data_IF_547855993602
#
_entry.id   IF_547855993602
#
_cell.length_a   1.000
_cell.length_b   1.000
_cell.length_c   1.000
_cell.angle_alpha   90.00
_cell.angle_beta   90.00
_cell.angle_gamma   90.00
#
_symmetry.space_group_name_H-M   'P 1'
#
loop_
_entity.id
_entity.type
_entity.pdbx_description
1 polymer ?
#
# COMPACT_ATOMS: atom_id res chain seq x y z
N UNK A 1 -156.32 -51.52 -53.52
CA UNK A 1 -157.23 -50.66 -54.15
C UNK A 1 -156.85 -50.35 -55.01
N UNK A 2 -157.88 -49.72 -56.08
CA UNK A 2 -157.50 -48.88 -57.37
C UNK A 2 -158.16 -47.69 -57.21
N UNK A 3 -157.10 -46.49 -57.34
CA UNK A 3 -157.47 -45.67 -57.25
C UNK A 3 -156.84 -44.10 -58.07
N UNK A 4 -157.71 -43.37 -58.58
CA UNK A 4 -157.15 -42.02 -59.75
C UNK A 4 -156.74 -41.21 -59.20
N UNK A 5 -155.26 -40.86 -59.24
CA UNK A 5 -155.05 -39.39 -59.29
C UNK A 5 -155.16 -38.65 -60.57
N UNK A 6 -155.59 -37.76 -60.86
CA UNK A 6 -155.99 -36.93 -61.64
C UNK A 6 -154.82 -35.13 -61.60
N UNK A 7 -154.52 -35.25 -60.56
CA UNK A 7 -153.10 -34.01 -60.31
C UNK A 7 -152.90 -34.32 -59.35
N UNK A 8 -151.46 -33.25 -59.24
CA UNK A 8 -150.91 -33.29 -57.70
C UNK A 8 -151.31 -32.96 -56.28
N UNK A 9 -152.88 -31.95 -56.67
CA UNK A 9 -153.19 -31.89 -55.91
C UNK A 9 -154.26 -32.75 -55.25
N UNK A 10 -154.95 -33.57 -55.68
CA UNK A 10 -155.54 -34.68 -55.81
C UNK A 10 -154.76 -35.95 -54.75
N UNK A 11 -153.60 -35.94 -55.29
CA UNK A 11 -152.67 -36.96 -54.43
C UNK A 11 -152.28 -36.51 -53.28
N UNK A 12 -152.14 -35.43 -52.84
CA UNK A 12 -152.01 -34.33 -51.55
C UNK A 12 -152.87 -34.72 -50.55
N UNK A 13 -154.23 -34.24 -51.30
CA UNK A 13 -155.51 -34.64 -50.83
C UNK A 13 -155.87 -36.15 -50.17
N UNK A 14 -155.51 -36.81 -50.86
CA UNK A 14 -155.66 -38.48 -50.85
C UNK A 14 -154.75 -39.00 -49.74
N UNK A 15 -153.04 -38.45 -49.67
CA UNK A 15 -152.34 -38.75 -48.51
C UNK A 15 -152.48 -38.07 -47.14
N UNK A 16 -153.38 -37.09 -47.56
CA UNK A 16 -154.02 -36.29 -46.27
C UNK A 16 -155.34 -36.74 -45.14
N UNK A 17 -156.28 -37.89 -46.43
CA UNK A 17 -156.96 -38.42 -45.41
C UNK A 17 -157.06 -39.72 -45.35
N UNK A 18 -155.70 -40.27 -45.52
CA UNK A 18 -155.39 -41.89 -45.25
C UNK A 18 -154.04 -41.77 -45.13
N UNK A 19 -153.56 -41.44 -43.46
CA UNK A 19 -152.28 -41.50 -42.98
C UNK A 19 -151.39 -42.60 -43.62
N UNK A 20 -152.09 -43.91 -43.49
CA UNK A 20 -151.60 -44.87 -43.60
C UNK A 20 -150.67 -45.08 -44.93
N UNK A 21 -151.17 -44.18 -46.08
CA UNK A 21 -150.95 -44.18 -47.19
C UNK A 21 -149.60 -43.22 -47.29
N UNK A 22 -149.76 -41.81 -46.49
CA UNK A 22 -148.59 -41.28 -46.22
C UNK A 22 -147.37 -41.94 -45.42
N UNK A 23 -147.57 -42.65 -44.36
CA UNK A 23 -146.56 -43.33 -43.68
C UNK A 23 -145.92 -44.57 -45.11
N UNK A 24 -147.07 -45.20 -45.88
CA UNK A 24 -146.12 -46.14 -46.93
C UNK A 24 -145.57 -45.14 -47.97
N UNK A 25 -145.81 -44.49 -48.24
CA UNK A 25 -144.95 -43.39 -49.23
C UNK A 25 -143.62 -42.77 -49.21
N UNK A 26 -143.90 -42.83 -47.52
CA UNK A 26 -142.93 -42.10 -46.46
C UNK A 26 -141.65 -43.49 -46.56
N UNK A 27 -142.27 -44.33 -46.23
CA UNK A 27 -141.09 -45.69 -46.41
C UNK A 27 -140.65 -46.07 -47.56
N UNK A 28 -141.16 -45.62 -48.66
CA UNK A 28 -141.06 -45.76 -50.37
C UNK A 28 -139.90 -44.55 -50.44
N UNK A 29 -140.18 -43.52 -50.15
CA UNK A 29 -139.25 -42.40 -50.51
C UNK A 29 -138.34 -42.02 -49.74
N UNK A 30 -138.43 -42.09 -48.05
CA UNK A 30 -137.96 -41.45 -47.39
C UNK A 30 -137.09 -42.53 -46.57
N UNK A 31 -136.56 -43.44 -47.04
CA UNK A 31 -135.75 -44.61 -46.18
C UNK A 31 -135.18 -44.46 -45.09
N UNK A 32 -134.84 -45.21 -44.60
CA UNK A 32 -134.60 -45.39 -42.72
C UNK A 32 -132.98 -44.24 -42.97
N UNK A 33 -132.39 -44.40 -44.56
CA UNK A 33 -131.36 -43.60 -44.33
C UNK A 33 -131.56 -42.22 -44.79
N UNK A 34 -132.25 -42.12 -45.51
CA UNK A 34 -132.84 -40.62 -45.67
C UNK A 34 -132.98 -39.75 -44.72
N UNK A 35 -134.21 -40.46 -43.52
CA UNK A 35 -134.45 -40.02 -42.70
C UNK A 35 -133.78 -39.59 -41.51
N UNK A 36 -132.31 -40.34 -41.91
CA UNK A 36 -131.63 -40.03 -40.46
C UNK A 36 -130.46 -39.23 -41.19
N UNK A 37 -130.35 -38.64 -42.57
CA UNK A 37 -128.89 -37.95 -42.91
C UNK A 37 -128.74 -37.21 -42.31
N UNK A 38 -130.29 -35.90 -42.00
CA UNK A 38 -129.53 -34.71 -41.68
C UNK A 38 -129.05 -34.80 -39.67
N UNK A 39 -128.99 -36.15 -39.38
CA UNK A 39 -128.66 -36.54 -37.77
C UNK A 39 -127.09 -36.76 -38.53
N UNK A 40 -126.68 -37.59 -39.37
CA UNK A 40 -125.31 -37.96 -39.62
C UNK A 40 -124.59 -36.70 -40.30
N UNK A 41 -125.19 -35.58 -40.98
CA UNK A 41 -124.81 -34.58 -41.70
C UNK A 41 -124.42 -33.11 -40.04
N UNK A 42 -124.99 -33.30 -39.35
CA UNK A 42 -125.20 -33.02 -37.97
C UNK A 42 -123.59 -33.06 -36.88
N UNK A 43 -123.82 -34.94 -36.78
CA UNK A 43 -122.53 -35.50 -36.45
C UNK A 43 -121.06 -35.34 -37.12
N UNK A 44 -121.32 -35.51 -38.60
CA UNK A 44 -120.46 -34.82 -39.19
C UNK A 44 -119.50 -33.48 -39.36
N UNK A 45 -120.45 -32.62 -38.87
CA UNK A 45 -120.48 -31.30 -38.75
C UNK A 45 -119.59 -30.91 -37.42
N UNK A 46 -119.74 -32.07 -36.43
CA UNK A 46 -119.42 -31.56 -35.59
C UNK A 46 -117.98 -32.20 -35.18
N UNK A 47 -117.94 -33.23 -35.92
CA UNK A 47 -116.64 -34.04 -35.87
C UNK A 47 -115.24 -32.82 -36.67
N UNK A 48 -115.98 -32.37 -38.03
CA UNK A 48 -115.42 -31.54 -38.82
C UNK A 48 -115.09 -30.29 -38.05
N UNK A 49 -115.98 -29.43 -37.60
CA UNK A 49 -115.51 -28.72 -36.17
C UNK A 49 -114.70 -28.70 -34.90
N UNK A 50 -114.72 -29.73 -34.91
CA UNK A 50 -113.79 -30.79 -33.72
C UNK A 50 -112.83 -30.97 -33.90
N UNK A 51 -112.09 -31.40 -35.36
CA UNK A 51 -111.07 -31.48 -36.44
C UNK A 51 -110.37 -29.80 -36.08
N UNK A 52 -110.81 -29.27 -37.42
CA UNK A 52 -110.74 -28.23 -37.29
C UNK A 52 -110.07 -27.08 -36.18
N UNK A 53 -110.68 -27.13 -34.80
CA UNK A 53 -110.49 -26.61 -33.49
C UNK A 53 -109.14 -27.41 -33.02
N UNK A 54 -109.07 -28.96 -33.60
CA UNK A 54 -107.50 -29.53 -33.42
C UNK A 54 -106.60 -29.01 -33.75
N UNK A 55 -106.65 -28.65 -35.06
CA UNK A 55 -105.79 -28.11 -36.10
C UNK A 55 -104.79 -26.81 -36.12
N UNK A 56 -106.05 -26.07 -35.69
CA UNK A 56 -105.77 -24.56 -34.82
C UNK A 56 -104.99 -24.71 -33.62
N UNK A 57 -105.42 -25.62 -32.70
CA UNK A 57 -104.44 -25.56 -31.86
C UNK A 57 -102.96 -26.57 -31.97
N UNK A 58 -102.56 -27.08 -33.12
CA UNK A 58 -101.78 -27.70 -33.87
C UNK A 58 -100.92 -26.77 -34.11
N UNK A 59 -101.58 -26.09 -35.06
CA UNK A 59 -100.88 -24.60 -35.45
C UNK A 59 -100.09 -23.85 -34.52
N UNK A 60 -100.72 -23.45 -33.78
CA UNK A 60 -100.40 -22.60 -32.31
C UNK A 60 -99.12 -23.48 -31.39
N UNK A 61 -99.33 -24.91 -31.68
CA UNK A 61 -98.41 -25.58 -30.96
C UNK A 61 -97.05 -25.36 -31.79
N UNK A 62 -96.95 -25.32 -33.22
CA UNK A 62 -96.05 -25.77 -33.73
C UNK A 62 -95.46 -23.81 -34.13
N UNK A 63 -96.13 -23.15 -34.43
CA UNK A 63 -95.31 -21.45 -33.65
C UNK A 63 -94.76 -21.53 -32.52
N UNK A 64 -95.51 -21.92 -31.20
CA UNK A 64 -94.82 -21.73 -30.31
C UNK A 64 -93.27 -22.61 -30.29
N UNK A 65 -93.10 -23.95 -31.27
CA UNK A 65 -91.91 -24.75 -31.07
C UNK A 65 -90.84 -23.85 -31.81
N UNK A 66 -91.40 -23.34 -33.22
CA UNK A 66 -90.37 -22.53 -34.11
C UNK A 66 -90.08 -21.40 -32.98
N UNK A 67 -90.65 -21.17 -32.62
CA UNK A 67 -89.93 -19.66 -31.56
C UNK A 67 -88.57 -20.48 -30.74
N UNK A 68 -89.30 -21.73 -29.84
CA UNK A 68 -88.34 -21.90 -28.71
C UNK A 68 -87.81 -22.35 -29.98
N UNK A 69 -87.52 -22.85 -30.99
CA UNK A 69 -86.04 -23.09 -32.05
C UNK A 69 -85.23 -22.36 -32.15
N UNK A 70 -85.92 -20.92 -32.79
CA UNK A 70 -84.69 -19.62 -32.72
C UNK A 70 -84.46 -19.54 -32.05
N UNK A 71 -84.57 -18.99 -30.88
CA UNK A 71 -84.29 -19.05 -29.10
C UNK A 71 -83.11 -20.07 -29.28
N UNK A 72 -82.86 -21.19 -29.19
CA UNK A 72 -82.10 -22.29 -29.19
C UNK A 72 -81.19 -21.76 -30.24
N UNK A 73 -81.36 -21.56 -30.78
CA UNK A 73 -80.39 -21.46 -31.92
C UNK A 73 -79.79 -20.16 -31.94
N UNK A 74 -79.91 -19.14 -31.53
CA UNK A 74 -79.74 -18.03 -31.01
C UNK A 74 -78.81 -17.93 -29.79
N UNK A 75 -78.81 -19.25 -28.70
CA UNK A 75 -78.15 -19.19 -27.74
C UNK A 75 -77.22 -20.25 -27.95
N UNK A 76 -77.16 -21.02 -29.10
CA UNK A 76 -76.07 -21.95 -29.62
C UNK A 76 -74.96 -21.06 -30.48
N UNK A 77 -75.53 -20.16 -31.46
CA UNK A 77 -74.54 -19.18 -32.01
C UNK A 77 -73.57 -18.40 -30.96
N UNK A 78 -74.73 -17.81 -29.79
CA UNK A 78 -73.68 -17.28 -28.75
C UNK A 78 -72.80 -17.99 -27.81
N UNK A 79 -73.13 -19.12 -27.64
CA UNK A 79 -72.15 -19.96 -26.88
C UNK A 79 -70.63 -20.28 -27.87
N UNK A 80 -71.02 -20.56 -29.14
CA UNK A 80 -70.31 -20.69 -29.96
C UNK A 80 -69.43 -19.54 -30.24
N UNK A 81 -69.73 -18.53 -30.18
CA UNK A 81 -68.82 -17.15 -30.27
C UNK A 81 -67.98 -16.90 -29.01
N UNK A 82 -68.83 -17.48 -27.58
CA UNK A 82 -68.04 -17.23 -26.39
C UNK A 82 -66.70 -18.67 -26.18
N UNK A 83 -67.34 -20.04 -26.65
CA UNK A 83 -66.17 -20.45 -27.30
C UNK A 83 -64.72 -20.18 -28.03
N UNK A 84 -65.13 -19.57 -28.63
CA UNK A 84 -63.88 -19.02 -30.03
C UNK A 84 -63.46 -18.13 -29.03
N UNK A 85 -63.53 -17.15 -28.44
CA UNK A 85 -63.04 -15.79 -27.84
C UNK A 85 -62.62 -16.96 -26.56
N UNK A 86 -62.88 -17.92 -26.00
CA UNK A 86 -61.93 -18.72 -24.52
C UNK A 86 -60.91 -19.09 -25.30
N UNK A 87 -61.51 -19.80 -26.60
CA UNK A 87 -60.12 -20.74 -26.94
C UNK A 87 -58.50 -19.31 -27.38
N UNK A 88 -59.13 -18.29 -27.95
CA UNK A 88 -57.91 -17.20 -28.14
C UNK A 88 -57.47 -16.76 -26.89
N UNK A 89 -58.76 -16.52 -25.56
CA UNK A 89 -58.02 -16.44 -24.67
C UNK A 89 -56.76 -17.55 -24.04
N UNK A 90 -57.12 -18.72 -24.36
CA UNK A 90 -56.44 -20.14 -24.06
C UNK A 90 -54.90 -20.06 -25.00
N UNK A 91 -54.92 -19.87 -25.94
CA UNK A 91 -53.52 -19.71 -26.78
C UNK A 91 -52.64 -18.39 -26.29
N UNK A 92 -53.55 -17.34 -25.51
CA UNK A 92 -52.98 -15.91 -25.36
C UNK A 92 -51.56 -16.28 -23.71
N UNK A 93 -52.56 -16.73 -23.35
CA UNK A 93 -52.16 -18.01 -21.90
C UNK A 93 -50.71 -18.33 -22.26
N UNK A 94 -51.16 -19.93 -23.64
CA UNK A 94 -49.97 -20.16 -23.04
C UNK A 94 -48.87 -19.74 -23.94
N UNK A 95 -48.92 -18.90 -24.94
CA UNK A 95 -47.89 -17.64 -25.29
C UNK A 95 -47.44 -17.48 -24.45
N UNK A 96 -48.06 -16.61 -23.19
CA UNK A 96 -47.42 -15.86 -22.16
C UNK A 96 -46.78 -17.07 -21.21
N UNK A 97 -47.09 -17.88 -20.97
CA UNK A 97 -46.85 -19.15 -20.11
C UNK A 97 -45.37 -19.56 -20.83
N UNK A 98 -45.42 -19.69 -21.97
CA UNK A 98 -43.84 -20.14 -22.61
C UNK A 98 -42.88 -18.91 -23.15
N UNK A 99 -43.36 -17.77 -22.83
CA UNK A 99 -42.38 -16.19 -22.81
C UNK A 99 -41.52 -16.09 -21.29
N UNK A 100 -42.63 -17.22 -20.65
CA UNK A 100 -42.33 -16.44 -18.65
C UNK A 100 -41.06 -17.88 -18.46
N UNK A 101 -41.51 -19.30 -19.26
CA UNK A 101 -40.54 -20.58 -19.01
C UNK A 101 -39.10 -20.21 -19.52
N UNK A 102 -39.16 -19.17 -20.91
CA UNK A 102 -38.04 -18.99 -21.04
C UNK A 102 -37.31 -17.85 -20.48
N UNK A 103 -38.05 -16.82 -19.85
CA UNK A 103 -37.23 -15.86 -18.87
C UNK A 103 -36.78 -16.25 -17.59
N UNK A 104 -37.85 -16.92 -17.14
CA UNK A 104 -37.25 -17.92 -16.08
C UNK A 104 -35.90 -18.92 -16.53
N UNK A 105 -35.55 -19.85 -17.85
CA UNK A 105 -34.33 -20.47 -17.94
C UNK A 105 -32.89 -19.70 -17.78
N UNK A 106 -33.49 -17.71 -18.13
CA UNK A 106 -32.50 -16.94 -18.58
C UNK A 106 -31.76 -16.38 -17.53
N UNK A 107 -32.64 -16.14 -16.65
CA UNK A 107 -32.41 -16.09 -15.14
C UNK A 107 -31.82 -16.97 -14.55
N UNK A 108 -32.06 -18.23 -14.31
CA UNK A 108 -31.38 -19.44 -13.73
C UNK A 108 -29.96 -19.48 -14.16
N UNK A 109 -29.64 -19.12 -15.83
CA UNK A 109 -28.06 -19.11 -16.38
C UNK A 109 -27.59 -18.10 -16.10
N UNK A 110 -27.91 -17.10 -15.86
CA UNK A 110 -27.74 -15.72 -15.14
C UNK A 110 -27.30 -15.84 -13.60
N UNK A 111 -28.13 -16.53 -12.86
CA UNK A 111 -27.81 -16.93 -11.63
C UNK A 111 -26.60 -18.00 -11.47
N UNK A 112 -26.59 -18.94 -12.28
CA UNK A 112 -25.48 -20.25 -12.50
C UNK A 112 -23.56 -19.37 -12.95
N UNK A 113 -24.27 -18.11 -13.95
CA UNK A 113 -22.72 -17.55 -13.98
C UNK A 113 -22.51 -16.92 -13.09
N UNK A 114 -23.32 -16.01 -11.94
CA UNK A 114 -22.78 -15.58 -11.20
C UNK A 114 -22.38 -16.03 -9.76
N UNK A 115 -22.68 -17.44 -9.20
CA UNK A 115 -22.49 -18.56 -8.53
C UNK A 115 -21.15 -18.72 -8.76
N UNK A 116 -20.45 -19.21 -10.20
CA UNK A 116 -19.39 -19.10 -10.66
C UNK A 116 -18.17 -17.58 -10.36
N UNK A 117 -18.87 -16.52 -10.76
CA UNK A 117 -17.61 -15.63 -11.18
C UNK A 117 -17.68 -15.32 -9.26
N UNK A 118 -18.69 -15.59 -8.44
CA UNK A 118 -18.28 -15.40 -6.45
C UNK A 118 -17.45 -16.51 -6.24
N UNK A 119 -17.09 -17.61 -6.64
CA UNK A 119 -16.61 -18.62 -6.55
C UNK A 119 -15.36 -18.56 -6.44
N UNK A 120 -14.83 -17.76 -7.96
CA UNK A 120 -13.77 -17.39 -8.19
C UNK A 120 -13.13 -16.23 -7.78
N UNK A 121 -14.05 -15.41 -7.25
CA UNK A 121 -13.56 -14.11 -6.81
C UNK A 121 -12.99 -14.71 -4.87
N UNK A 122 -14.35 -15.54 -4.65
CA UNK A 122 -13.44 -16.13 -3.52
C UNK A 122 -12.49 -16.99 -3.26
N UNK A 123 -11.63 -17.29 -4.28
CA UNK A 123 -10.70 -18.22 -4.49
C UNK A 123 -9.35 -17.12 -4.73
N UNK A 124 -9.51 -16.34 -5.85
CA UNK A 124 -8.93 -14.72 -5.81
C UNK A 124 -8.50 -14.41 -4.32
N UNK A 125 -9.58 -13.79 -3.29
CA UNK A 125 -9.14 -13.30 -1.86
C UNK A 125 -8.32 -14.23 -1.30
N UNK A 126 -8.37 -15.68 -1.29
CA UNK A 126 -8.12 -16.41 -0.64
C UNK A 126 -6.27 -16.27 -1.24
N UNK A 127 -6.19 -16.63 -2.10
CA UNK A 127 -4.79 -16.12 -2.83
C UNK A 127 -4.22 -14.92 -2.53
N UNK A 128 -5.21 -13.76 -2.35
CA UNK A 128 -4.40 -12.59 -1.89
C UNK A 128 -4.20 -12.63 -0.49
N UNK A 129 -4.55 -13.04 0.36
CA UNK A 129 -4.73 -13.44 1.81
C UNK A 129 -3.13 -13.98 1.93
N UNK A 130 -2.86 -14.76 1.02
CA UNK A 130 -1.38 -15.95 1.24
C UNK A 130 -0.52 -15.11 0.84
N UNK A 131 -0.73 -14.22 -0.51
CA UNK A 131 0.07 -13.49 -0.30
C UNK A 131 0.50 -12.70 0.36
N UNK A 132 -0.33 -12.01 1.30
CA UNK A 132 -0.21 -10.21 2.13
C UNK A 132 0.58 -11.39 3.30
N UNK A 133 0.30 -12.76 4.14
CA UNK A 133 0.59 -13.35 4.98
C UNK A 133 2.61 -13.32 4.43
N UNK A 134 2.72 -13.82 3.27
CA UNK A 134 4.28 -14.15 2.98
C UNK A 134 4.82 -12.66 3.25
N UNK A 135 4.54 -11.81 2.66
CA UNK A 135 4.86 -10.26 2.26
C UNK A 135 5.29 -9.95 3.84
N UNK A 136 3.91 -9.76 4.81
CA UNK A 136 4.35 -9.77 6.13
C UNK A 136 5.46 -10.47 6.82
N UNK A 137 5.60 -11.56 6.48
CA UNK A 137 6.53 -12.88 7.31
C UNK A 137 8.71 -12.17 6.31
N UNK A 138 8.36 -12.00 5.29
CA UNK A 138 9.15 -11.25 4.66
C UNK A 138 10.17 -9.78 5.33
N UNK A 139 8.70 -8.66 5.44
CA UNK A 139 8.96 -7.46 5.92
C UNK A 139 9.47 -7.95 7.49
N UNK A 140 9.17 -8.40 8.35
CA UNK A 140 9.79 -9.11 9.62
C UNK A 140 10.98 -9.35 9.70
N UNK A 141 11.28 -10.53 8.64
CA UNK A 141 12.37 -10.96 8.18
C UNK A 141 13.46 -9.52 7.63
N UNK A 142 13.30 -9.17 7.18
CA UNK A 142 14.38 -7.60 6.99
C UNK A 142 13.95 -6.70 7.90
N UNK A 143 13.70 -6.62 8.42
CA UNK A 143 13.40 -6.01 9.76
C UNK A 143 14.34 -6.03 10.88
N UNK A 144 14.77 -7.15 11.11
CA UNK A 144 15.46 -8.34 11.76
C UNK A 144 16.99 -8.20 11.31
N UNK A 145 16.95 -8.37 9.76
CA UNK A 145 18.11 -8.30 9.08
C UNK A 145 18.95 -7.27 9.54
N UNK A 146 17.88 -5.98 9.41
CA UNK A 146 18.24 -4.65 9.66
C UNK A 146 18.38 -3.76 10.79
N UNK A 147 17.70 -4.81 11.73
CA UNK A 147 18.58 -4.46 13.53
C UNK A 147 19.99 -5.00 13.70
N UNK A 148 20.20 -6.28 13.08
CA UNK A 148 21.57 -7.30 13.08
C UNK A 148 22.58 -5.96 12.34
N UNK A 149 22.24 -5.45 11.10
CA UNK A 149 23.29 -4.59 10.58
C UNK A 149 23.85 -3.23 11.61
N UNK A 150 22.89 -2.84 12.13
CA UNK A 150 22.29 -1.56 13.05
C UNK A 150 23.62 -1.64 14.11
N UNK A 151 23.58 -2.85 14.56
CA UNK A 151 24.29 -3.12 15.52
C UNK A 151 25.79 -3.97 15.11
N UNK A 152 25.32 -4.01 14.27
CA UNK A 152 27.78 -4.63 13.86
C UNK A 152 27.48 -3.03 13.41
N UNK A 153 27.36 -1.98 12.68
CA UNK A 153 27.27 -1.35 12.37
C UNK A 153 27.88 0.00 14.10
N UNK A 154 26.69 -0.34 14.63
CA UNK A 154 27.69 0.55 16.28
C UNK A 154 28.86 0.05 16.92
N UNK A 155 28.49 -1.07 17.00
CA UNK A 155 30.23 -2.10 17.37
C UNK A 155 31.23 -1.51 16.66
N UNK A 156 31.21 -1.55 15.37
CA UNK A 156 32.18 -1.05 14.66
C UNK A 156 32.38 0.38 14.38
N UNK A 157 31.67 1.50 14.51
CA UNK A 157 32.28 2.79 15.29
C UNK A 157 32.71 2.88 16.66
N UNK A 158 32.41 2.04 17.67
CA UNK A 158 32.67 2.14 18.73
C UNK A 158 34.26 1.72 18.71
N UNK A 159 34.48 0.45 18.04
CA UNK A 159 35.59 -0.22 17.71
C UNK A 159 36.54 1.07 16.77
N UNK A 160 36.47 1.61 15.91
CA UNK A 160 36.86 2.75 15.17
C UNK A 160 37.37 4.16 16.07
N UNK A 161 36.20 4.28 16.95
CA UNK A 161 36.51 5.47 18.41
C UNK A 161 38.12 4.99 18.81
N UNK A 162 38.03 3.61 19.52
CA UNK A 162 38.88 2.86 20.20
C UNK A 162 40.53 2.95 19.56
N UNK A 163 40.38 2.64 18.07
CA UNK A 163 41.42 3.00 17.16
C UNK A 163 41.98 4.24 17.28
N UNK A 164 41.33 5.37 16.80
CA UNK A 164 41.73 6.91 16.63
C UNK A 164 42.24 6.90 18.32
N UNK A 165 41.89 6.79 19.17
CA UNK A 165 42.11 6.92 21.04
C UNK A 165 43.68 5.94 20.90
N UNK A 166 43.82 5.16 20.68
CA UNK A 166 45.11 4.58 19.96
C UNK A 166 46.05 5.07 19.06
N UNK A 167 45.37 5.44 18.02
CA UNK A 167 46.44 5.95 17.33
C UNK A 167 47.15 7.29 17.69
N UNK A 168 45.90 7.72 18.69
CA UNK A 168 46.74 9.55 19.46
C UNK A 168 47.36 8.99 20.19
N UNK A 169 47.33 8.04 20.87
CA UNK A 169 48.69 7.99 22.02
C UNK A 169 49.71 7.58 21.07
N UNK A 170 49.86 6.69 20.43
CA UNK A 170 51.07 5.89 19.22
C UNK A 170 51.50 7.59 18.59
N UNK A 171 50.88 8.12 18.10
CA UNK A 171 51.64 9.71 17.63
C UNK A 171 52.19 10.24 19.13
N UNK A 172 52.03 10.37 20.17
CA UNK A 172 52.03 10.93 20.94
C UNK A 172 53.31 9.92 21.53
N UNK A 173 54.03 9.02 21.81
CA UNK A 173 54.77 8.00 21.92
C UNK A 173 55.60 8.62 21.18
N UNK A 174 55.48 8.46 19.86
CA UNK A 174 56.36 8.80 18.85
C UNK A 174 57.23 9.99 18.71
N UNK A 175 55.98 10.95 18.97
CA UNK A 175 56.92 12.48 19.63
C UNK A 175 57.90 12.65 20.02
N UNK A 176 57.34 11.81 22.06
CA UNK A 176 58.58 11.67 22.86
C UNK A 176 59.73 11.01 22.08
N UNK A 177 59.72 9.69 21.62
CA UNK A 177 60.65 9.23 20.93
C UNK A 177 61.50 10.05 20.45
N UNK A 178 60.91 10.60 19.20
CA UNK A 178 61.88 11.58 18.28
C UNK A 178 62.32 12.65 19.10
N UNK A 179 61.65 13.12 20.33
CA UNK A 179 62.53 14.18 21.23
C UNK A 179 63.72 13.53 21.53
N UNK A 180 63.55 12.56 22.42
CA UNK A 180 64.63 12.31 22.93
C UNK A 180 65.75 11.54 22.06
N UNK A 181 65.22 10.83 21.02
CA UNK A 181 66.47 10.22 19.72
C UNK A 181 67.67 11.50 18.81
N UNK A 182 66.60 13.10 18.94
CA UNK A 182 67.11 14.22 18.73
C UNK A 182 68.32 14.32 19.40
N UNK A 183 67.93 14.52 20.85
CA UNK A 183 68.70 15.01 22.05
C UNK A 183 69.91 14.12 22.04
N UNK A 184 69.69 13.28 21.74
CA UNK A 184 71.25 11.81 21.99
C UNK A 184 71.87 12.36 21.07
N UNK A 185 71.14 12.30 19.68
CA UNK A 185 71.90 12.70 18.21
C UNK A 185 72.81 13.95 18.37
N UNK A 186 72.61 14.85 19.16
CA UNK A 186 72.65 16.51 19.37
C UNK A 186 74.11 16.02 20.35
N UNK A 187 74.18 15.47 21.53
CA UNK A 187 75.13 15.27 22.61
C UNK A 187 76.13 14.24 21.85
N UNK A 188 75.66 13.12 21.31
CA UNK A 188 76.93 12.77 20.82
C UNK A 188 77.44 13.14 19.55
N UNK A 189 77.31 13.93 18.97
CA UNK A 189 77.68 14.73 18.49
C UNK A 189 78.44 15.94 18.39
N UNK A 190 77.96 16.70 19.26
CA UNK A 190 78.17 17.99 19.69
C UNK A 190 79.58 18.34 19.73
N UNK A 191 80.67 17.29 19.55
CA UNK A 191 82.20 17.88 19.29
C UNK A 191 82.35 17.99 18.15
N UNK A 192 81.64 17.23 17.12
CA UNK A 192 81.73 17.26 15.37
C UNK A 192 81.31 18.38 15.12
N UNK A 193 79.63 18.59 15.68
CA UNK A 193 79.01 20.07 15.22
C UNK A 193 79.84 21.04 15.46
N UNK A 194 80.36 21.29 16.69
CA UNK A 194 80.74 22.76 17.02
C UNK A 194 82.27 22.72 16.54
N UNK A 195 83.23 21.21 16.02
CA UNK A 195 84.32 21.34 15.67
C UNK A 195 84.70 22.79 14.97
N UNK A 196 83.53 23.08 13.97
CA UNK A 196 83.92 24.02 12.85
C UNK A 196 84.24 25.38 14.03
N UNK A 197 83.49 25.41 15.11
CA UNK A 197 83.66 27.12 15.74
C UNK A 197 84.61 27.02 16.99
N UNK A 198 85.15 25.98 17.73
CA UNK A 198 85.67 25.74 18.76
C UNK A 198 86.81 24.85 18.88
N UNK A 199 87.51 24.79 19.28
CA UNK A 199 88.95 23.73 19.61
C UNK A 199 88.89 23.06 20.83
N UNK A 200 88.94 21.88 20.97
CA UNK A 200 88.89 20.71 22.38
C UNK A 200 88.27 20.99 22.72
N UNK A 201 86.66 21.03 21.81
CA UNK A 201 85.28 20.87 21.97
C UNK A 201 84.97 19.64 22.95
N UNK A 202 84.41 20.03 24.17
CA UNK A 202 83.90 18.73 25.39
C UNK A 202 82.91 19.23 25.89
N UNK A 203 82.24 17.96 25.68
CA UNK A 203 80.85 18.22 26.32
C UNK A 203 80.88 17.85 27.83
N UNK A 204 80.36 18.74 28.99
CA UNK A 204 80.31 18.30 30.19
C UNK A 204 79.69 16.78 30.47
N UNK A 205 79.82 15.97 31.33
CA UNK A 205 78.73 15.47 31.53
C UNK A 205 77.99 15.95 33.18
N UNK A 206 77.25 15.13 33.47
CA UNK A 206 76.15 15.78 34.30
C UNK A 206 77.36 16.36 35.89
N UNK A 207 78.02 14.94 36.10
CA UNK A 207 78.93 15.03 36.99
C UNK A 207 79.77 16.09 36.95
N UNK A 208 80.28 16.61 36.36
CA UNK A 208 81.30 18.03 35.81
C UNK A 208 80.24 19.00 36.20
N UNK A 209 79.07 19.12 35.40
CA UNK A 209 78.35 20.54 36.03
C UNK A 209 78.11 20.65 36.96
N UNK A 210 77.74 19.02 37.68
CA UNK A 210 77.23 19.50 38.92
C UNK A 210 78.17 19.94 40.17
N UNK A 211 79.84 19.07 39.96
CA UNK A 211 81.04 19.91 40.33
C UNK A 211 81.37 21.21 40.17
N UNK A 212 81.30 21.60 39.23
CA UNK A 212 81.27 23.54 38.87
C UNK A 212 80.19 24.03 39.48
N UNK A 213 78.74 23.65 39.76
CA UNK A 213 77.42 24.64 40.10
C UNK A 213 77.67 24.16 41.82
N UNK A 214 78.47 23.18 42.02
CA UNK A 214 78.76 22.89 43.74
C UNK A 214 80.03 23.77 44.01
N UNK A 215 81.06 24.39 43.46
CA UNK A 215 81.72 25.12 43.76
C UNK A 215 80.92 26.56 44.65
N UNK A 216 82.35 26.78 45.47
CA UNK A 216 82.04 28.18 46.08
C UNK A 216 81.71 29.17 45.49
N UNK A 217 81.78 29.83 44.43
CA UNK A 217 82.11 30.51 43.70
C UNK A 217 80.43 30.49 43.20
N UNK A 218 79.87 29.47 42.47
CA UNK A 218 78.65 29.17 42.14
C UNK A 218 77.13 29.12 43.18
N UNK A 219 77.65 28.96 44.60
CA UNK A 219 76.73 29.24 45.84
C UNK A 219 76.60 30.14 46.21
N UNK A 220 77.33 31.17 45.61
CA UNK A 220 77.82 32.78 45.65
C UNK A 220 76.31 33.44 44.66
N UNK A 221 76.87 32.95 44.21
CA UNK A 221 76.23 33.56 42.62
C UNK A 221 75.33 33.20 42.18
N UNK A 222 74.45 32.39 42.57
CA UNK A 222 73.66 31.78 41.85
C UNK A 222 72.65 30.74 43.26
N UNK A 223 70.99 31.13 43.20
CA UNK A 223 70.60 30.59 44.14
C UNK A 223 70.05 28.91 43.72
N UNK A 224 69.71 28.15 44.55
CA UNK A 224 69.60 26.84 43.98
C UNK A 224 69.04 26.73 42.69
N UNK A 225 67.16 27.18 42.37
CA UNK A 225 66.58 27.06 41.88
C UNK A 225 67.33 27.39 40.51
N UNK A 226 67.96 28.13 40.48
CA UNK A 226 68.99 28.63 39.03
C UNK A 226 70.37 27.44 39.20
N UNK A 227 70.78 26.93 40.10
CA UNK A 227 71.06 26.15 39.92
C UNK A 227 70.71 24.68 39.30
N UNK A 228 69.48 24.30 40.05
CA UNK A 228 68.60 23.46 38.96
C UNK A 228 68.28 23.59 38.03
N UNK A 229 67.81 24.92 37.51
CA UNK A 229 67.44 24.94 35.98
C UNK A 229 69.03 24.56 34.97
N UNK A 230 69.83 25.42 35.57
CA UNK A 230 71.34 25.20 34.76
C UNK A 230 71.40 23.57 34.47
N UNK A 231 70.98 22.64 35.55
CA UNK A 231 71.18 21.08 35.30
C UNK A 231 70.41 20.79 34.40
N UNK A 232 69.18 21.46 34.21
CA UNK A 232 68.35 20.60 33.50
C UNK A 232 68.33 21.34 32.07
N UNK A 233 69.24 21.95 31.41
CA UNK A 233 70.17 22.12 30.36
C UNK A 233 70.53 21.27 29.38
N UNK A 234 69.90 21.03 27.72
CA UNK A 234 70.06 20.09 27.14
C UNK A 234 71.70 19.51 26.65
N UNK A 235 72.21 20.51 26.55
CA UNK A 235 73.39 20.49 26.29
C UNK A 235 75.03 21.44 26.83
N UNK A 236 75.45 21.30 27.56
CA UNK A 236 76.45 22.13 27.94
C UNK A 236 78.13 22.13 27.28
N UNK A 237 78.46 22.81 25.90
CA UNK A 237 80.08 22.82 25.84
C UNK A 237 81.35 23.48 26.28
N UNK A 238 82.71 22.74 26.59
CA UNK A 238 83.33 23.86 26.67
C UNK A 238 83.90 23.52 25.60
N UNK A 239 84.71 25.00 25.25
CA UNK A 239 85.81 24.54 24.25
C UNK A 239 86.78 26.09 24.05
N UNK A 240 87.38 26.29 23.23
CA UNK A 240 88.29 27.27 22.63
C UNK A 240 88.02 28.19 21.75
N UNK A 241 87.21 29.14 21.65
CA UNK A 241 86.99 29.40 20.18
C UNK A 241 88.10 29.87 19.20
N UNK A 242 87.36 29.31 18.56
CA UNK A 242 89.05 29.33 17.06
C UNK A 242 88.98 30.82 16.67
N UNK A 243 88.42 31.84 16.82
CA UNK A 243 88.45 33.34 16.41
C UNK A 243 89.93 34.16 17.30
N UNK A 244 89.97 33.40 18.26
CA UNK A 244 90.24 34.53 19.29
C UNK A 244 91.29 34.01 20.30
N UNK A 245 91.05 32.45 20.59
CA UNK A 245 91.41 31.43 21.82
C UNK A 245 90.83 31.47 22.93
N UNK A 246 89.57 32.35 22.85
CA UNK A 246 88.81 32.49 24.41
C UNK A 246 88.10 30.90 24.59
N UNK A 247 88.50 31.00 26.07
CA UNK A 247 87.42 29.74 26.67
C UNK A 247 86.24 29.77 26.66
N UNK A 248 84.95 29.19 26.11
CA UNK A 248 83.79 29.62 26.07
C UNK A 248 83.02 27.97 26.74
N UNK A 249 81.82 28.87 27.05
CA UNK A 249 80.75 27.74 27.41
C UNK A 249 79.76 27.67 25.86
N UNK A 250 79.02 26.88 25.70
CA UNK A 250 77.69 26.70 24.42
C UNK A 250 77.10 26.12 25.18
N UNK A 251 76.09 26.86 25.67
CA UNK A 251 74.91 26.66 26.55
C UNK A 251 73.94 26.32 25.85
N UNK A 252 73.30 25.35 25.52
CA UNK A 252 72.29 24.57 24.38
C UNK A 252 70.86 23.95 24.73
N UNK A 253 70.46 24.22 24.30
CA UNK A 253 68.30 23.97 24.36
C UNK A 253 68.31 22.83 22.97
N UNK A 254 68.03 21.52 22.74
CA UNK A 254 67.61 21.00 21.87
C UNK A 254 66.01 20.73 21.57
N UNK A 255 65.47 20.97 20.59
CA UNK A 255 64.40 20.72 20.02
C UNK A 255 63.95 20.12 18.83
N UNK A 256 63.36 19.22 18.46
CA UNK A 256 62.60 19.05 17.28
C UNK A 256 62.72 20.21 16.28
N UNK A 257 61.54 21.20 16.58
CA UNK A 257 60.51 22.46 16.50
C UNK A 257 61.27 23.42 17.20
N UNK A 258 62.42 24.31 17.07
CA UNK A 258 62.94 25.10 18.33
C UNK A 258 61.90 26.14 17.87
N UNK A 259 61.39 26.91 19.63
CA UNK A 259 60.23 27.74 20.20
C UNK A 259 60.75 28.73 20.40
N UNK A 260 60.19 30.00 20.97
CA UNK A 260 60.47 31.22 21.65
C UNK A 260 61.31 30.96 23.11
N UNK A 261 60.26 29.86 23.55
CA UNK A 261 60.36 29.16 25.04
C UNK A 261 61.96 28.70 25.03
N UNK A 262 62.62 27.80 23.77
CA UNK A 262 63.98 27.38 23.88
C UNK A 262 65.01 28.08 23.65
N UNK A 263 64.79 29.32 22.94
CA UNK A 263 65.48 30.86 22.87
C UNK A 263 65.37 31.41 24.11
N UNK A 264 64.51 31.41 24.75
CA UNK A 264 64.47 31.85 26.17
C UNK A 264 65.42 31.09 26.89
N UNK A 265 65.25 29.97 27.20
CA UNK A 265 65.89 28.88 28.39
C UNK A 265 67.35 29.19 28.04
N UNK A 266 67.78 29.06 26.24
CA UNK A 266 69.07 29.00 26.57
C UNK A 266 69.85 30.28 26.41
N UNK A 267 69.44 31.16 26.42
CA UNK A 267 70.03 32.87 26.19
C UNK A 267 69.48 32.76 28.40
N UNK A 268 68.90 32.48 29.05
CA UNK A 268 68.59 32.46 30.58
C UNK A 268 69.90 31.63 31.27
N UNK A 269 69.75 30.48 30.68
CA UNK A 269 70.67 29.61 31.45
C UNK A 269 72.00 29.95 31.21
N UNK A 270 72.34 30.59 29.72
CA UNK A 270 73.77 31.29 29.58
C UNK A 270 73.91 32.08 30.02
N UNK A 271 73.20 32.96 30.69
CA UNK A 271 73.56 33.81 31.35
C UNK A 271 73.46 33.72 33.01
N UNK A 272 73.05 33.27 33.45
CA UNK A 272 73.42 32.20 34.87
C UNK A 272 74.81 31.60 34.93
N UNK A 273 74.65 30.57 34.12
CA UNK A 273 76.73 30.56 33.64
C UNK A 273 77.68 31.53 33.61
N UNK A 274 77.16 32.48 33.02
CA UNK A 274 77.90 33.84 32.84
C UNK A 274 78.48 34.60 34.24
N UNK A 275 77.36 34.45 35.21
CA UNK A 275 77.69 35.07 36.51
C UNK A 275 78.79 33.82 37.58
N UNK A 276 79.37 33.44 36.49
CA UNK A 276 80.25 32.41 37.31
C UNK A 276 81.72 32.93 36.43
N UNK A 277 81.76 33.67 35.75
CA UNK A 277 83.13 34.59 35.53
C UNK A 277 83.30 34.28 34.13
N UNK A 278 82.63 33.14 33.55
CA UNK A 278 83.03 32.21 32.20
C UNK A 278 82.28 32.87 31.20
N UNK A 279 82.83 32.80 29.90
CA UNK A 279 82.30 33.47 28.37
C UNK A 279 81.22 32.81 28.61
N UNK A 280 79.77 32.11 28.84
CA UNK A 280 78.81 31.53 28.05
C UNK A 280 78.20 32.14 26.94
N UNK A 281 77.84 31.30 26.01
CA UNK A 281 76.83 31.84 24.42
C UNK A 281 75.83 30.72 24.60
N UNK A 282 74.50 31.44 24.36
CA UNK A 282 73.83 30.68 24.33
C UNK A 282 73.21 30.25 22.77
N UNK A 283 72.97 28.73 22.90
CA UNK A 283 72.50 28.08 21.45
C UNK A 283 71.43 27.64 21.64
N UNK A 284 70.81 27.82 20.34
CA UNK A 284 69.23 26.81 19.81
C UNK A 284 69.81 25.65 19.05
N UNK A 285 69.13 24.27 19.20
CA UNK A 285 69.74 23.42 18.13
C UNK A 285 68.20 22.54 17.72
N UNK A 286 67.92 22.19 16.52
CA UNK A 286 66.76 21.42 16.10
C UNK A 286 67.17 21.12 14.63
N UNK A 287 65.76 20.52 13.96
CA UNK A 287 65.83 20.44 12.27
C UNK A 287 64.79 21.70 12.44
N UNK A 288 64.30 22.38 12.84
CA UNK A 288 63.36 23.82 12.57
C UNK A 288 63.13 24.58 13.17
N UNK A 289 63.26 25.77 13.09
CA UNK A 289 62.88 26.81 14.02
C UNK A 289 61.85 27.82 13.32
N UNK A 290 60.72 28.05 14.68
CA UNK A 290 59.99 29.08 14.43
C UNK A 290 60.49 30.68 13.71
N UNK A 291 59.21 31.12 12.90
CA UNK A 291 59.79 32.02 12.53
C UNK A 291 60.04 33.27 13.96
N UNK A 292 59.26 33.45 14.58
CA UNK A 292 59.35 33.84 16.01
C UNK A 292 60.37 33.09 16.87
N UNK A 293 60.63 32.35 16.75
CA UNK A 293 61.50 32.41 17.42
C UNK A 293 63.13 32.46 16.99
N UNK A 294 63.05 32.74 15.25
CA UNK A 294 63.97 32.82 14.71
C UNK A 294 64.76 34.50 15.27
N UNK A 295 63.27 35.35 15.01
CA UNK A 295 63.66 36.73 15.39
C UNK A 295 63.80 37.10 17.18
N UNK A 296 63.26 36.10 17.64
CA UNK A 296 64.06 36.65 19.21
C UNK A 296 65.19 36.19 19.08
N UNK A 297 65.85 34.97 18.75
CA UNK A 297 67.09 34.35 18.70
C UNK A 297 68.14 35.59 18.24
N UNK A 298 67.97 36.53 16.99
CA UNK A 298 68.76 37.00 16.50
C UNK A 298 68.39 38.18 17.77
N UNK A 299 67.48 38.68 18.30
CA UNK A 299 67.06 40.30 19.27
C UNK A 299 68.35 40.02 20.27
N UNK A 300 68.04 38.10 21.56
CA UNK A 300 68.47 37.77 22.32
C UNK A 300 70.17 37.13 21.93
N UNK A 301 70.55 37.38 20.99
CA UNK A 301 71.91 37.12 20.43
C UNK A 301 72.26 35.54 20.95
N UNK A 302 71.28 34.80 20.69
CA UNK A 302 71.36 33.21 20.66
C UNK A 302 71.65 32.96 19.32
N UNK A 303 72.82 31.62 19.21
CA UNK A 303 73.20 30.99 18.31
C UNK A 303 72.33 30.06 17.74
N UNK A 304 71.91 30.01 16.59
CA UNK A 304 71.48 28.67 15.87
C UNK A 304 71.96 27.67 15.42
N UNK A 305 71.49 26.75 15.73
CA UNK A 305 72.42 25.38 14.95
C UNK A 305 71.38 24.61 14.54
N UNK A 306 70.81 24.73 12.96
CA UNK A 306 69.88 23.87 12.35
C UNK A 306 70.28 23.29 11.56
N UNK A 307 69.98 21.71 11.12
CA UNK A 307 69.85 20.72 10.34
C UNK A 307 71.67 20.37 10.06
N UNK A 308 72.71 20.56 11.06
CA UNK A 308 73.87 20.65 11.06
C UNK A 308 74.62 21.72 10.52
N UNK A 309 74.05 22.88 10.12
CA UNK A 309 74.85 23.95 9.94
C UNK A 309 74.07 25.64 11.04
N UNK A 310 75.20 26.35 11.18
CA UNK A 310 75.32 27.50 11.87
C UNK A 310 74.56 28.50 11.50
N UNK A 311 73.88 29.39 11.92
CA UNK A 311 73.28 30.76 11.53
C UNK A 311 73.68 31.58 13.11
N UNK A 312 74.58 32.82 12.71
CA UNK A 312 75.16 33.57 13.38
C UNK A 312 73.71 34.69 13.36
N UNK A 313 73.08 35.24 14.98
CA UNK A 313 72.52 36.64 14.74
C UNK A 313 73.48 37.46 14.01
N UNK A 314 72.90 37.77 12.84
CA UNK A 314 73.28 39.43 12.23
C UNK A 314 72.40 40.23 12.82
#
# INVERSE_FOLDING_TARGET
>A
MAFTVRDFHDLVRLLSEHPEWREELRALLLTPEILSMPQLLRELGEKVDRLAAAHLRAEERLSRLEERFSRLEEKVAELAEAQIRAEERLSRLEERVAELAEAQIRTEERLARLEERVAELVEAQIRAEERLSRLEERVAELAEAQARTEKVLAELAGRMTTLVEAQRRTEADVADLKGMTLELRYRDRAPAYFAKILRRARLLSDSELMELLDSEKAREALSEEEREDLLLADLILWGRRKSDGAEVYLVGEVSWVVDCGDVERARRRADLLGRLGVTAIPVVAGRTLTEEADQLAREKKVLRFLDGGFYYPN
#
